data_IF_601569783090
#
_entry.id   IF_601569783090
#
_cell.length_a   1.000
_cell.length_b   1.000
_cell.length_c   1.000
_cell.angle_alpha   90.00
_cell.angle_beta   90.00
_cell.angle_gamma   90.00
#
_symmetry.space_group_name_H-M   'P 1'
#
loop_
_entity.id
_entity.type
_entity.pdbx_description
1 polymer ?
#
# COMPACT_ATOMS: atom_id res chain seq x y z
N UNK A 1 -4.09 0.37 -32.67
CA UNK A 1 -3.37 0.93 -31.27
C UNK A 1 -2.79 -0.08 -30.61
N UNK A 2 -2.64 -1.48 -29.37
CA UNK A 2 -1.95 -1.95 -28.84
C UNK A 2 -1.49 -3.24 -29.42
N UNK A 3 -1.60 -3.65 -30.74
CA UNK A 3 -0.80 -5.09 -31.17
C UNK A 3 -1.35 -6.63 -30.26
N UNK A 4 -2.46 -6.21 -29.83
CA UNK A 4 -2.89 -8.10 -29.77
C UNK A 4 -4.22 -7.80 -30.70
N UNK A 5 -4.54 -9.66 -30.45
CA UNK A 5 -5.11 -10.40 -31.23
C UNK A 5 -6.87 -10.63 -30.60
N UNK A 6 -7.21 -10.34 -29.23
CA UNK A 6 -8.17 -10.26 -28.47
C UNK A 6 -8.11 -9.47 -27.32
N UNK A 7 -9.13 -9.08 -26.70
CA UNK A 7 -9.47 -8.35 -25.89
C UNK A 7 -10.36 -8.88 -24.56
N UNK A 8 -10.35 -9.09 -24.07
CA UNK A 8 -11.26 -9.40 -22.51
C UNK A 8 -11.84 -8.71 -21.85
N UNK A 9 -13.23 -7.69 -22.00
CA UNK A 9 -13.47 -6.40 -21.11
C UNK A 9 -14.06 -6.58 -19.56
N UNK A 10 -13.45 -5.76 -18.81
CA UNK A 10 -14.03 -6.02 -17.23
C UNK A 10 -14.49 -4.97 -16.44
N UNK A 11 -14.63 -5.05 -15.06
CA UNK A 11 -14.88 -3.64 -14.97
C UNK A 11 -14.00 -2.58 -14.08
N UNK A 12 -12.98 -3.11 -13.54
CA UNK A 12 -12.00 -2.87 -12.33
C UNK A 12 -10.67 -3.40 -12.44
N UNK A 13 -9.50 -2.84 -12.63
CA UNK A 13 -8.29 -3.09 -12.49
C UNK A 13 -8.15 -4.10 -11.59
N UNK A 14 -8.79 -4.58 -10.44
CA UNK A 14 -8.61 -5.79 -10.18
C UNK A 14 -9.47 -6.97 -10.48
N UNK A 15 -10.41 -7.21 -11.23
CA UNK A 15 -11.10 -7.79 -11.82
C UNK A 15 -10.05 -8.12 -13.17
N UNK A 16 -9.55 -7.04 -13.47
CA UNK A 16 -8.83 -7.41 -15.19
C UNK A 16 -7.33 -8.38 -14.38
N UNK A 17 -6.46 -7.89 -13.09
CA UNK A 17 -6.12 -8.85 -12.63
C UNK A 17 -6.20 -10.27 -12.22
N UNK A 18 -7.36 -10.33 -11.71
CA UNK A 18 -7.91 -11.57 -11.47
C UNK A 18 -8.24 -12.88 -12.88
N UNK A 19 -8.70 -11.77 -13.81
CA UNK A 19 -8.38 -12.03 -15.16
C UNK A 19 -7.41 -12.60 -15.73
N UNK A 20 -6.25 -11.95 -15.89
CA UNK A 20 -4.94 -12.35 -16.18
C UNK A 20 -4.33 -13.58 -15.02
N UNK A 21 -4.65 -13.55 -14.08
CA UNK A 21 -4.07 -14.59 -13.43
C UNK A 21 -4.93 -15.94 -13.49
N UNK A 22 -6.32 -15.69 -13.95
CA UNK A 22 -7.12 -16.95 -14.07
C UNK A 22 -6.39 -17.37 -15.77
N UNK A 23 -6.18 -16.61 -16.80
CA UNK A 23 -5.51 -17.05 -17.89
C UNK A 23 -4.34 -17.54 -17.72
N UNK A 24 -3.33 -16.74 -16.82
CA UNK A 24 -2.08 -17.74 -16.57
C UNK A 24 -1.83 -18.86 -16.56
N UNK A 25 -2.79 -19.38 -15.12
CA UNK A 25 -2.90 -20.49 -14.03
C UNK A 25 -3.45 -21.18 -15.54
N UNK A 26 -4.44 -20.95 -15.91
CA UNK A 26 -5.14 -22.23 -16.87
C UNK A 26 -3.70 -22.50 -18.26
N UNK A 27 -3.64 -21.53 -19.14
CA UNK A 27 -2.47 -21.66 -19.90
C UNK A 27 -1.23 -22.44 -19.30
N UNK A 28 -0.63 -22.33 -17.93
CA UNK A 28 0.21 -23.13 -17.46
C UNK A 28 0.20 -24.48 -17.15
N UNK A 29 -1.48 -24.78 -16.71
CA UNK A 29 -1.40 -26.43 -17.05
C UNK A 29 -2.07 -26.48 -18.22
N UNK A 30 -2.67 -26.06 -18.72
CA UNK A 30 -2.78 -26.88 -20.45
C UNK A 30 -1.77 -26.07 -21.54
N UNK A 31 -0.71 -25.69 -21.57
CA UNK A 31 -0.24 -25.51 -22.39
C UNK A 31 1.39 -25.83 -22.20
N UNK A 32 1.67 -25.90 -21.13
CA UNK A 32 2.79 -25.45 -20.27
C UNK A 32 3.03 -26.83 -19.37
N UNK A 33 1.62 -27.89 -19.32
CA UNK A 33 1.65 -29.00 -18.72
C UNK A 33 2.44 -28.80 -17.15
N UNK A 34 2.19 -27.90 -16.23
CA UNK A 34 2.26 -27.78 -15.06
C UNK A 34 1.21 -28.48 -14.47
N UNK A 35 1.49 -29.42 -13.53
CA UNK A 35 0.76 -30.15 -12.79
C UNK A 35 -0.48 -29.59 -11.79
N UNK A 36 -1.67 -30.42 -11.60
CA UNK A 36 -2.94 -29.76 -11.12
C UNK A 36 -2.53 -28.98 -9.69
N UNK A 37 -3.26 -27.79 -9.63
CA UNK A 37 -2.84 -27.05 -8.11
C UNK A 37 -1.61 -25.83 -7.45
N UNK A 38 -0.03 -26.74 -8.82
CA UNK A 38 0.84 -26.29 -8.74
C UNK A 38 1.19 -25.18 -9.73
N UNK A 39 0.47 -24.43 -9.59
CA UNK A 39 0.80 -22.99 -10.78
C UNK A 39 1.07 -22.09 -9.80
N UNK A 40 2.45 -21.75 -10.26
CA UNK A 40 2.90 -20.22 -9.46
C UNK A 40 3.00 -19.04 -10.39
N UNK A 41 2.16 -17.82 -9.48
CA UNK A 41 2.43 -16.93 -10.14
C UNK A 41 3.63 -15.89 -9.62
N UNK A 42 5.00 -15.36 -9.88
CA UNK A 42 5.80 -14.04 -9.41
C UNK A 42 5.38 -12.99 -9.83
N UNK A 43 5.30 -12.03 -8.09
CA UNK A 43 5.06 -10.45 -8.31
C UNK A 43 5.98 -10.06 -7.82
N UNK A 44 5.91 -8.94 -7.61
CA UNK A 44 6.84 -7.81 -7.13
C UNK A 44 6.59 -7.38 -5.96
N UNK A 45 7.49 -6.91 -4.52
CA UNK A 45 7.57 -6.43 -3.42
C UNK A 45 6.82 -4.72 -3.94
N UNK A 46 5.80 -4.42 -2.93
CA UNK A 46 5.36 -2.75 -3.83
C UNK A 46 4.51 -2.99 -4.75
N UNK A 47 3.67 -4.20 -5.18
CA UNK A 47 2.81 -4.13 -5.84
C UNK A 47 1.56 -3.49 -5.12
N UNK A 48 0.62 -2.70 -6.17
CA UNK A 48 -0.63 -2.54 -6.20
C UNK A 48 -1.37 -2.69 -7.03
N UNK A 49 -2.33 -4.31 -7.00
CA UNK A 49 -2.72 -4.60 -8.23
C UNK A 49 -4.46 -4.99 -7.54
N UNK A 50 -4.72 -3.70 -6.85
CA UNK A 50 -6.20 -3.99 -6.18
C UNK A 50 -6.10 -4.84 -4.99
N UNK A 51 -7.70 -5.22 -4.24
CA UNK A 51 -7.77 -5.75 -3.21
C UNK A 51 -8.41 -7.03 -2.84
N UNK A 52 -8.64 -7.63 -4.28
CA UNK A 52 -9.27 -9.12 -4.16
C UNK A 52 -8.40 -10.05 -3.25
N UNK A 53 -9.03 -11.29 -2.61
CA UNK A 53 -8.14 -12.41 -1.96
C UNK A 53 -6.76 -12.87 -2.80
N UNK A 54 -7.02 -12.97 -4.02
CA UNK A 54 -6.15 -13.71 -4.75
C UNK A 54 -4.46 -12.53 -4.67
N UNK A 55 -4.96 -11.10 -5.53
CA UNK A 55 -4.54 -10.19 -5.00
C UNK A 55 -3.99 -9.53 -4.25
N UNK A 56 -4.53 -9.44 -3.00
CA UNK A 56 -3.39 -9.28 -1.87
C UNK A 56 -2.66 -10.35 -1.31
N UNK A 57 -2.99 -11.37 -2.06
CA UNK A 57 -1.82 -12.78 -1.48
C UNK A 57 -0.76 -12.70 -2.44
N UNK A 58 -0.56 -11.82 -3.27
CA UNK A 58 0.78 -11.32 -3.64
C UNK A 58 1.35 -10.21 -3.05
N UNK A 59 1.00 -9.59 -2.30
CA UNK A 59 1.24 -8.40 -1.62
C UNK A 59 2.51 -8.56 -0.87
N UNK A 60 3.43 -7.78 -0.69
CA UNK A 60 4.54 -7.87 0.69
C UNK A 60 3.81 -6.36 1.72
N UNK A 61 3.03 -6.07 1.37
CA UNK A 61 2.13 -4.73 2.55
C UNK A 61 1.26 -6.12 3.55
N UNK A 62 1.72 -5.24 4.54
CA UNK A 62 1.24 -6.00 6.02
C UNK A 62 -0.21 -5.37 6.11
N UNK A 63 -0.27 -4.28 5.61
CA UNK A 63 -2.00 -2.98 5.69
C UNK A 63 -2.74 -4.11 4.68
N UNK A 64 -2.36 -4.39 3.46
CA UNK A 64 -2.92 -5.23 2.56
C UNK A 64 -3.55 -6.59 2.88
N UNK A 65 -2.99 -7.22 3.86
CA UNK A 65 -2.81 -8.56 4.07
C UNK A 65 -3.13 -8.81 5.36
N UNK A 66 -3.21 -8.07 6.48
CA UNK A 66 -3.41 -8.41 7.88
C UNK A 66 -5.37 -8.57 8.19
N UNK A 67 -5.55 -9.59 8.82
CA UNK A 67 -6.32 -10.03 8.75
C UNK A 67 -7.87 -10.50 7.87
N UNK A 68 -7.23 -10.91 6.95
CA UNK A 68 -7.86 -11.35 5.61
C UNK A 68 -7.11 -12.80 5.24
N UNK A 69 -6.56 -13.64 6.37
CA UNK A 69 -6.42 -15.18 6.37
C UNK A 69 -7.50 -15.68 5.88
N UNK A 70 -7.37 -17.24 5.40
CA UNK A 70 -6.24 -17.41 4.29
C UNK A 70 -6.24 -16.85 3.42
N UNK A 71 -4.65 -16.72 2.84
CA UNK A 71 -4.31 -16.12 1.50
C UNK A 71 -4.15 -17.48 0.36
N UNK A 72 -4.71 -16.87 -0.75
CA UNK A 72 -4.40 -18.04 -2.17
C UNK A 72 -2.67 -18.10 -2.07
N UNK A 73 -2.74 -19.96 -1.99
CA UNK A 73 -1.21 -20.28 -2.05
C UNK A 73 -1.03 -20.29 -3.64
N UNK A 74 0.08 -20.56 -4.09
CA UNK A 74 0.96 -20.79 -5.64
C UNK A 74 1.15 -19.06 -5.68
N UNK A 75 1.74 -18.17 -4.67
CA UNK A 75 2.34 -16.95 -4.96
C UNK A 75 4.23 -17.25 -4.55
N UNK A 76 4.73 -16.19 -5.10
CA UNK A 76 6.01 -15.99 -5.39
C UNK A 76 6.02 -14.27 -5.45
N UNK A 77 6.90 -13.86 -4.67
CA UNK A 77 7.38 -12.57 -4.19
C UNK A 77 9.27 -12.38 -4.57
N UNK A 78 9.50 -11.57 -5.46
CA UNK A 78 10.65 -10.91 -5.66
C UNK A 78 10.84 -9.50 -5.77
N UNK A 79 11.82 -8.77 -5.31
CA UNK A 79 11.95 -6.86 -5.01
C UNK A 79 11.87 -6.78 -6.52
N UNK A 80 11.06 -5.85 -6.68
CA UNK A 80 10.82 -4.83 -7.75
C UNK A 80 12.49 -4.49 -8.54
N UNK A 81 12.89 -4.62 -9.86
CA UNK A 81 13.82 -4.35 -10.03
C UNK A 81 15.20 -5.19 -10.24
N UNK A 82 14.76 -5.92 -9.06
CA UNK A 82 15.98 -7.05 -9.01
C UNK A 82 15.60 -8.19 -10.27
N UNK A 83 16.24 -8.32 -11.39
CA UNK A 83 16.26 -9.38 -12.27
C UNK A 83 17.41 -10.71 -11.67
N UNK A 84 18.29 -10.89 -11.15
CA UNK A 84 19.01 -11.31 -10.94
C UNK A 84 18.44 -12.11 -9.91
N UNK A 85 17.82 -11.94 -9.06
CA UNK A 85 16.55 -12.50 -7.77
C UNK A 85 15.58 -13.29 -9.00
N UNK A 86 14.96 -12.49 -9.60
CA UNK A 86 13.76 -13.28 -10.83
C UNK A 86 14.28 -14.16 -11.37
N UNK A 87 15.70 -13.98 -11.88
CA UNK A 87 16.53 -15.28 -12.65
C UNK A 87 17.19 -16.69 -11.52
N UNK A 88 17.04 -16.38 -10.72
CA UNK A 88 17.14 -17.58 -9.51
C UNK A 88 15.94 -17.73 -9.51
N UNK A 89 14.85 -17.68 -9.12
CA UNK A 89 13.58 -17.83 -8.90
C UNK A 89 12.68 -18.61 -9.76
N UNK A 90 13.30 -18.28 -11.39
CA UNK A 90 13.20 -18.96 -12.45
C UNK A 90 13.88 -19.79 -12.57
N UNK A 91 15.08 -20.30 -12.28
CA UNK A 91 16.14 -21.09 -12.53
C UNK A 91 15.65 -22.38 -11.68
N UNK A 92 15.21 -22.11 -10.48
CA UNK A 92 14.52 -23.10 -9.73
C UNK A 92 13.11 -23.39 -9.57
N UNK A 93 12.38 -23.07 -10.60
CA UNK A 93 10.77 -22.76 -10.42
C UNK A 93 10.40 -22.86 -11.66
N UNK A 94 10.73 -22.62 -12.57
CA UNK A 94 10.31 -21.94 -13.84
C UNK A 94 9.47 -22.77 -14.62
N UNK A 95 9.81 -24.20 -14.10
CA UNK A 95 8.80 -25.05 -14.32
C UNK A 95 7.52 -25.45 -14.37
N UNK A 96 7.27 -24.78 -13.00
CA UNK A 96 5.85 -24.69 -12.20
C UNK A 96 5.15 -23.13 -12.60
N UNK A 97 6.42 -22.28 -12.95
CA UNK A 97 5.50 -20.68 -12.87
C UNK A 97 5.05 -20.39 -14.11
N UNK A 98 3.85 -20.25 -14.32
CA UNK A 98 2.69 -19.78 -14.91
C UNK A 98 2.60 -18.24 -15.75
N UNK A 99 3.07 -17.40 -15.14
CA UNK A 99 3.21 -16.19 -14.91
C UNK A 99 4.19 -15.17 -14.22
N UNK A 100 5.04 -14.23 -14.92
CA UNK A 100 4.90 -13.03 -13.72
C UNK A 100 4.31 -11.91 -13.66
N UNK A 101 3.96 -11.16 -12.94
CA UNK A 101 3.08 -9.74 -12.70
C UNK A 101 3.82 -8.86 -12.42
N UNK A 102 3.87 -7.78 -12.96
CA UNK A 102 4.70 -6.64 -12.61
C UNK A 102 3.44 -5.30 -13.12
N UNK A 103 4.11 -4.01 -12.03
CA UNK A 103 4.03 -2.64 -13.05
C UNK A 103 5.23 -2.57 -13.50
N UNK A 104 5.53 -1.85 -14.78
CA UNK A 104 5.91 -1.13 -16.00
C UNK A 104 6.91 -0.39 -14.24
N UNK A 105 6.10 0.64 -14.07
CA UNK A 105 6.30 1.93 -12.94
C UNK A 105 5.54 1.13 -11.54
N UNK A 106 6.26 0.75 -10.20
CA UNK A 106 5.14 1.06 -9.21
C UNK A 106 4.54 1.97 -8.87
N UNK A 107 3.25 2.30 -8.87
CA UNK A 107 2.74 3.38 -8.79
C UNK A 107 2.08 4.12 -7.52
N UNK A 108 1.40 2.96 -6.33
CA UNK A 108 0.81 3.06 -5.26
C UNK A 108 2.66 3.16 -4.41
N UNK A 109 3.87 2.37 -4.99
CA UNK A 109 4.80 2.47 -3.65
C UNK A 109 5.54 3.61 -3.91
N UNK A 110 5.28 4.76 -4.79
CA UNK A 110 5.77 6.31 -4.78
C UNK A 110 6.18 6.25 -6.36
N UNK A 111 5.64 6.07 -7.35
CA UNK A 111 5.90 6.18 -8.73
C UNK A 111 7.64 5.30 -8.78
N UNK A 112 7.96 4.35 -8.51
CA UNK A 112 9.19 3.59 -8.56
C UNK A 112 9.53 3.06 -9.96
N UNK A 113 10.14 4.16 -10.24
CA UNK A 113 11.32 3.05 -11.60
C UNK A 113 11.74 2.18 -11.77
N UNK A 114 11.85 1.02 -12.28
CA UNK A 114 12.93 0.04 -12.13
C UNK A 114 14.73 0.81 -13.06
N UNK A 115 15.08 0.19 -12.74
CA UNK A 115 16.88 0.44 -13.24
C UNK A 115 16.73 0.05 -14.70
N UNK A 116 17.12 0.75 -15.39
CA UNK A 116 17.37 0.53 -17.37
C UNK A 116 17.71 -0.66 -17.56
N UNK A 117 16.53 -1.06 -18.31
CA UNK A 117 17.01 -2.47 -19.12
C UNK A 117 16.19 -3.47 -17.97
N UNK A 118 15.82 -3.06 -17.25
CA UNK A 118 15.15 -4.05 -16.44
C UNK A 118 13.62 -5.26 -16.87
N UNK A 119 13.06 -4.19 -17.53
CA UNK A 119 11.67 -4.68 -18.71
C UNK A 119 12.65 -5.85 -19.38
N UNK A 120 13.42 -5.13 -20.11
CA UNK A 120 13.86 -6.35 -21.00
C UNK A 120 14.65 -7.49 -20.72
N UNK A 121 15.70 -7.26 -19.29
CA UNK A 121 16.04 -8.45 -18.60
C UNK A 121 14.55 -9.37 -18.48
N UNK A 122 13.94 -8.98 -17.84
CA UNK A 122 12.13 -9.53 -16.92
C UNK A 122 11.50 -10.29 -18.52
N UNK A 123 11.39 -9.70 -19.77
CA UNK A 123 11.26 -10.20 -21.37
C UNK A 123 11.94 -11.25 -21.44
N UNK A 124 13.62 -11.14 -21.44
CA UNK A 124 14.39 -12.59 -21.93
C UNK A 124 14.09 -13.35 -21.01
N UNK A 125 13.86 -13.31 -19.83
CA UNK A 125 13.55 -14.54 -18.52
C UNK A 125 12.37 -14.86 -19.15
N UNK A 126 11.30 -14.42 -19.05
CA UNK A 126 9.99 -14.82 -19.05
C UNK A 126 9.75 -15.80 -20.47
N UNK A 127 10.86 -15.32 -21.79
CA UNK A 127 10.67 -16.01 -22.83
C UNK A 127 11.47 -17.29 -22.53
N UNK A 128 12.98 -17.29 -21.93
CA UNK A 128 13.62 -18.38 -21.39
C UNK A 128 13.25 -19.86 -20.91
N UNK A 129 12.88 -19.24 -20.36
CA UNK A 129 11.67 -20.22 -18.97
C UNK A 129 10.21 -20.31 -19.66
N UNK A 130 9.83 -20.11 -20.70
CA UNK A 130 8.46 -19.87 -20.94
C UNK A 130 7.65 -19.36 -19.84
N UNK A 131 7.56 -18.78 -19.10
CA UNK A 131 6.88 -17.90 -18.57
C UNK A 131 6.03 -16.40 -19.40
N UNK A 132 4.87 -16.48 -19.32
CA UNK A 132 4.17 -15.33 -19.50
C UNK A 132 4.36 -14.06 -18.67
N UNK A 133 4.31 -13.38 -19.63
CA UNK A 133 5.17 -12.01 -19.09
C UNK A 133 3.98 -10.85 -19.03
N UNK A 134 3.20 -10.92 -17.83
CA UNK A 134 1.61 -9.87 -17.46
C UNK A 134 2.50 -8.80 -16.72
N UNK A 135 1.93 -7.59 -18.12
CA UNK A 135 2.18 -6.21 -17.08
C UNK A 135 0.74 -5.73 -16.99
N UNK A 136 0.75 -5.04 -15.68
CA UNK A 136 -0.15 -4.36 -15.10
C UNK A 136 0.30 -2.78 -15.40
N UNK A 137 -0.55 -2.47 -16.27
CA UNK A 137 -0.77 -0.94 -16.99
C UNK A 137 -2.27 -0.42 -16.65
N UNK A 138 -2.63 -0.25 -15.29
CA UNK A 138 -3.57 0.26 -15.44
C UNK A 138 -3.27 1.56 -14.80
N UNK A 139 -2.19 1.82 -14.34
CA UNK A 139 -2.26 2.66 -13.85
C UNK A 139 -1.19 3.87 -14.90
N UNK A 140 0.33 3.26 -15.21
CA UNK A 140 1.33 3.32 -15.88
C UNK A 140 0.65 3.47 -17.49
N UNK A 141 -0.20 2.97 -17.65
CA UNK A 141 -0.79 2.99 -19.53
C UNK A 141 -1.38 4.23 -20.17
N UNK A 142 -1.98 4.45 -20.87
CA UNK A 142 -2.85 4.98 -21.72
C UNK A 142 -2.05 6.30 -21.41
N UNK A 143 -0.78 6.71 -22.34
CA UNK A 143 -0.45 7.68 -22.18
C UNK A 143 0.15 8.50 -20.96
N UNK A 144 -0.14 8.05 -19.67
CA UNK A 144 0.58 8.40 -18.44
C UNK A 144 1.39 8.47 -18.33
N UNK A 145 2.48 7.89 -18.74
CA UNK A 145 4.14 7.52 -18.68
C UNK A 145 4.62 8.11 -19.66
N UNK A 146 4.51 8.61 -20.46
CA UNK A 146 4.74 9.56 -21.98
C UNK A 146 4.71 8.65 -23.20
N UNK A 147 4.48 7.39 -23.05
CA UNK A 147 4.54 6.64 -23.96
C UNK A 147 2.59 6.02 -23.79
N UNK A 148 2.32 5.10 -24.82
CA UNK A 148 1.15 4.35 -25.09
C UNK A 148 1.15 3.87 -23.81
N UNK A 149 2.10 3.00 -24.13
CA UNK A 149 2.21 1.62 -22.85
C UNK A 149 3.50 1.84 -22.16
N UNK A 150 3.58 2.04 -20.62
CA UNK A 150 5.01 2.34 -19.96
C UNK A 150 6.01 1.53 -20.36
N UNK A 151 5.51 -0.01 -21.08
CA UNK A 151 6.46 -1.25 -21.97
C UNK A 151 7.15 -0.51 -22.71
N UNK A 152 6.53 0.71 -23.46
CA UNK A 152 7.56 1.22 -25.01
C UNK A 152 8.29 1.46 -24.48
N UNK A 153 8.71 1.76 -23.37
CA UNK A 153 9.87 3.07 -23.02
C UNK A 153 10.99 1.73 -22.75
N UNK A 154 10.85 0.71 -23.24
CA UNK A 154 12.15 -0.30 -23.67
C UNK A 154 11.73 -1.40 -24.33
N UNK A 155 11.09 -0.93 -25.32
CA UNK A 155 10.53 -1.55 -26.20
C UNK A 155 10.10 -3.06 -26.46
N UNK A 156 9.36 -3.37 -25.25
CA UNK A 156 9.05 -4.85 -24.77
C UNK A 156 7.39 -4.64 -24.81
N UNK A 157 7.09 -6.33 -25.62
CA UNK A 157 5.93 -6.38 -25.49
C UNK A 157 5.32 -7.69 -24.58
N UNK A 158 4.44 -7.61 -23.70
CA UNK A 158 4.29 -8.26 -22.34
C UNK A 158 3.57 -9.47 -23.36
N UNK A 159 3.03 -10.61 -22.65
CA UNK A 159 2.43 -11.74 -23.31
C UNK A 159 0.74 -11.38 -22.48
N UNK A 160 0.73 -10.90 -22.06
CA UNK A 160 -0.42 -10.10 -21.12
C UNK A 160 -0.36 -8.35 -20.33
N UNK A 161 -1.41 -7.77 -21.30
CA UNK A 161 -1.16 -6.10 -20.82
C UNK A 161 -3.25 -6.27 -19.84
N UNK A 162 -3.15 -5.24 -18.95
CA UNK A 162 -4.24 -5.07 -18.57
C UNK A 162 -4.27 -3.76 -18.41
N UNK A 163 -5.30 -2.88 -18.50
CA UNK A 163 -5.71 -2.03 -18.71
C UNK A 163 -6.86 -1.83 -17.58
N UNK A 164 -7.27 -0.58 -17.13
CA UNK A 164 -7.99 0.86 -16.72
C UNK A 164 -8.44 1.56 -16.53
N UNK A 165 -8.75 2.34 -15.18
CA UNK A 165 -8.75 3.58 -14.87
C UNK A 165 -8.60 4.58 -16.24
N UNK A 166 -7.71 5.17 -16.50
CA UNK A 166 -7.85 6.25 -17.40
C UNK A 166 -8.78 5.47 -18.86
N UNK A 167 -8.77 3.94 -19.02
CA UNK A 167 -9.72 3.24 -19.99
C UNK A 167 -11.20 3.55 -20.01
N UNK A 168 -11.75 4.02 -18.95
CA UNK A 168 -12.98 4.49 -18.72
C UNK A 168 -13.05 5.80 -18.77
N UNK A 169 -11.82 6.84 -19.10
CA UNK A 169 -12.34 8.06 -19.24
C UNK A 169 -12.00 9.14 -18.06
N UNK A 170 -12.71 8.47 -16.83
CA UNK A 170 -13.15 9.20 -15.55
C UNK A 170 -14.45 8.77 -15.53
N UNK A 171 -15.53 8.54 -16.49
CA UNK A 171 -16.83 8.35 -16.35
C UNK A 171 -17.16 7.20 -15.49
N UNK A 172 -16.69 6.30 -15.93
CA UNK A 172 -16.91 4.86 -15.54
C UNK A 172 -16.24 3.60 -15.62
N UNK A 173 -16.62 2.76 -14.49
CA UNK A 173 -15.26 1.58 -14.46
C UNK A 173 -15.32 0.63 -16.03
N UNK A 174 -13.97 0.84 -16.21
CA UNK A 174 -13.63 -0.30 -17.67
C UNK A 174 -12.38 -0.78 -16.96
N UNK A 175 -12.09 -2.24 -17.33
CA UNK A 175 -10.88 -2.46 -17.52
C UNK A 175 -10.86 -3.52 -18.52
N UNK A 176 -9.69 -3.78 -19.33
CA UNK A 176 -9.40 -4.90 -19.97
C UNK A 176 -7.85 -5.88 -19.61
N UNK A 177 -8.53 -7.07 -20.33
CA UNK A 177 -7.10 -7.88 -20.64
C UNK A 177 -6.56 -8.05 -22.12
N UNK A 178 -5.61 -7.70 -22.21
CA UNK A 178 -5.02 -8.02 -23.73
C UNK A 178 -4.67 -9.11 -23.67
N UNK A 179 -4.37 -9.86 -24.59
CA UNK A 179 -3.52 -11.27 -25.14
C UNK A 179 -3.67 -11.57 -26.26
N UNK A 180 -2.52 -12.47 -26.85
CA UNK A 180 -2.53 -13.13 -28.36
C UNK A 180 -3.76 -14.17 -28.11
N UNK A 181 -4.44 -15.08 -28.99
CA UNK A 181 -5.29 -15.98 -29.26
C UNK A 181 -5.03 -17.15 -28.57
N UNK A 182 -3.78 -17.45 -28.63
CA UNK A 182 -2.87 -18.97 -27.82
C UNK A 182 -2.60 -18.72 -26.80
N UNK A 183 -2.31 -17.54 -25.81
CA UNK A 183 -2.80 -17.15 -24.55
C UNK A 183 -4.43 -17.23 -24.05
N UNK A 184 -5.05 -16.21 -24.53
CA UNK A 184 -6.49 -15.96 -24.40
C UNK A 184 -7.68 -17.15 -24.24
N UNK A 185 -7.17 -17.30 -25.49
CA UNK A 185 -8.52 -18.82 -25.22
C UNK A 185 -8.55 -19.62 -25.07
N UNK A 186 -7.60 -20.11 -24.00
CA UNK A 186 -7.85 -21.11 -22.96
C UNK A 186 -8.75 -20.62 -22.08
N UNK A 187 -9.01 -19.59 -21.96
CA UNK A 187 -10.74 -19.44 -21.16
C UNK A 187 -11.43 -19.95 -22.28
N UNK A 188 -12.15 -20.74 -21.69
CA UNK A 188 -13.47 -21.16 -23.20
C UNK A 188 -14.53 -20.93 -22.51
N UNK A 189 -16.48 -21.16 -23.39
CA UNK A 189 -17.10 -20.35 -22.97
C UNK A 189 -17.76 -21.31 -21.94
N UNK A 190 -18.36 -20.08 -20.85
CA UNK A 190 -18.86 -20.53 -19.40
C UNK A 190 -17.58 -20.58 -18.21
N UNK A 191 -16.30 -20.40 -18.78
CA UNK A 191 -15.21 -20.67 -17.51
C UNK A 191 -14.82 -19.23 -16.77
N UNK A 192 -14.87 -18.35 -17.97
CA UNK A 192 -15.44 -16.44 -17.03
C UNK A 192 -16.06 -15.88 -17.72
N UNK A 193 -16.58 -14.70 -17.32
CA UNK A 193 -17.32 -13.84 -17.48
C UNK A 193 -18.02 -12.74 -16.52
N UNK A 194 -18.54 -11.84 -16.95
CA UNK A 194 -18.89 -10.73 -15.96
C UNK A 194 -19.85 -9.96 -15.76
N UNK A 195 -21.13 -9.78 -15.48
CA UNK A 195 -22.29 -8.80 -15.51
C UNK A 195 -22.39 -8.03 -16.24
N UNK A 196 -21.55 -6.74 -16.38
CA UNK A 196 -21.03 -5.58 -16.67
C UNK A 196 -20.09 -5.55 -17.37
N UNK A 197 -18.79 -6.42 -17.36
CA UNK A 197 -18.01 -6.67 -18.71
C UNK A 197 -18.13 -6.68 -20.14
N UNK A 198 -17.21 -5.96 -20.24
CA UNK A 198 -17.96 -5.29 -22.35
C UNK A 198 -19.52 -5.16 -22.47
N UNK A 199 -19.72 -4.09 -21.22
CA UNK A 199 -21.29 -3.65 -21.74
C UNK A 199 -21.38 -2.70 -22.77
N UNK A 200 -22.19 -2.10 -23.54
CA UNK A 200 -22.46 -1.62 -24.86
C UNK A 200 -21.95 -0.17 -23.78
N UNK A 201 -22.05 0.64 -23.17
CA UNK A 201 -21.99 1.97 -22.49
C UNK A 201 -20.72 1.93 -22.52
N UNK A 202 -19.84 1.15 -21.43
CA UNK A 202 -18.58 1.49 -20.89
C UNK A 202 -17.38 0.89 -22.96
N UNK A 203 -17.97 0.26 -23.14
CA UNK A 203 -17.17 0.02 -24.44
C UNK A 203 -17.22 1.43 -25.48
N UNK A 204 -18.64 2.14 -25.56
CA UNK A 204 -18.34 3.13 -26.09
C UNK A 204 -17.51 4.54 -25.29
N UNK A 205 -17.42 4.19 -23.97
CA UNK A 205 -16.97 5.65 -23.23
C UNK A 205 -15.61 5.35 -23.25
N UNK A 206 -15.19 3.72 -23.18
CA UNK A 206 -13.54 3.41 -23.74
C UNK A 206 -13.40 3.68 -25.21
N UNK A 207 -13.89 3.40 -26.09
CA UNK A 207 -13.62 4.11 -27.40
C UNK A 207 -13.47 5.42 -27.34
N UNK A 208 -14.40 6.03 -26.76
CA UNK A 208 -13.93 8.01 -26.98
C UNK A 208 -12.59 8.11 -25.84
N UNK A 209 -12.83 7.55 -25.34
CA UNK A 209 -11.26 7.80 -23.82
C UNK A 209 -9.83 7.47 -25.30
N UNK A 210 -9.95 6.50 -25.85
CA UNK A 210 -8.72 6.05 -26.89
C UNK A 210 -8.52 7.22 -27.59
N UNK A 211 -9.65 7.39 -28.21
CA UNK A 211 -9.51 8.34 -29.63
C UNK A 211 -9.00 9.62 -29.19
N UNK A 212 -9.17 10.21 -27.86
CA UNK A 212 -9.12 11.43 -26.99
C UNK A 212 -7.93 11.46 -26.93
N UNK A 213 -7.18 10.24 -26.50
CA UNK A 213 -5.82 10.24 -26.28
C UNK A 213 -4.66 10.29 -27.54
N UNK A 214 -5.36 9.99 -28.70
CA UNK A 214 -4.71 10.02 -30.02
C UNK A 214 -4.99 11.35 -30.65
N UNK A 215 -6.37 11.61 -30.99
CA UNK A 215 -6.48 13.03 -31.54
C UNK A 215 -5.80 14.12 -30.38
N UNK A 216 -5.82 14.32 -29.26
CA UNK A 216 -5.12 14.69 -28.66
C UNK A 216 -3.50 14.81 -28.80
N UNK A 217 -3.27 14.08 -28.96
CA UNK A 217 -1.32 13.86 -28.96
C UNK A 217 -1.30 13.29 -27.49
N UNK A 218 -1.79 12.98 -26.74
CA UNK A 218 -1.70 12.87 -25.04
C UNK A 218 -0.42 12.07 -24.87
N UNK A 219 -0.13 11.43 -25.94
CA UNK A 219 1.28 10.71 -25.37
C UNK A 219 2.51 11.36 -25.55
N UNK A 220 2.30 12.34 -26.31
CA UNK A 220 3.85 13.55 -26.19
C UNK A 220 3.35 14.71 -25.67
N UNK A 221 2.16 15.03 -25.26
CA UNK A 221 2.13 16.01 -24.31
C UNK A 221 2.06 15.28 -22.79
N UNK A 222 2.33 14.04 -22.38
CA UNK A 222 2.59 13.46 -21.24
C UNK A 222 4.20 13.70 -21.44
N UNK A 223 5.00 12.96 -22.37
CA UNK A 223 6.25 13.28 -22.35
C UNK A 223 6.91 14.97 -21.88
N UNK A 224 6.51 15.62 -22.86
CA UNK A 224 6.88 17.49 -22.35
C UNK A 224 6.43 17.90 -21.50
N UNK A 225 5.58 17.50 -21.23
CA UNK A 225 4.68 18.31 -19.47
C UNK A 225 5.45 18.03 -18.74
N UNK A 226 5.33 16.35 -18.75
CA UNK A 226 6.01 15.38 -17.51
C UNK A 226 7.62 16.07 -17.78
N UNK A 227 8.02 16.07 -18.06
CA UNK A 227 10.12 16.67 -18.52
C UNK A 227 9.68 18.25 -17.73
N UNK A 228 8.58 18.97 -17.98
CA UNK A 228 8.46 20.29 -17.48
C UNK A 228 8.34 20.30 -16.37
N UNK A 229 7.68 19.66 -15.91
CA UNK A 229 7.05 19.26 -14.29
C UNK A 229 8.16 18.75 -13.44
N UNK A 230 9.51 18.05 -14.37
CA UNK A 230 10.63 17.71 -13.48
C UNK A 230 11.34 18.70 -13.46
N UNK A 231 11.39 19.37 -14.39
CA UNK A 231 12.52 20.77 -14.24
C UNK A 231 12.32 21.66 -13.04
N UNK A 232 10.99 21.92 -13.19
CA UNK A 232 9.99 22.72 -12.15
C UNK A 232 10.65 22.33 -10.98
N UNK A 233 10.23 21.16 -10.38
CA UNK A 233 10.52 20.47 -8.87
C UNK A 233 11.79 20.36 -8.87
N UNK A 234 12.81 20.18 -9.73
CA UNK A 234 14.35 19.71 -9.80
C UNK A 234 14.41 21.44 -9.20
N UNK A 235 14.30 22.16 -9.38
CA UNK A 235 14.87 23.56 -9.29
C UNK A 235 13.94 24.01 -7.93
N UNK A 236 13.03 23.32 -7.49
CA UNK A 236 12.55 23.55 -6.19
C UNK A 236 13.11 22.32 -5.08
N UNK A 237 13.74 21.32 -5.64
CA UNK A 237 14.89 20.98 -5.20
C UNK A 237 16.16 21.30 -4.83
N UNK A 238 16.78 22.23 -5.55
CA UNK A 238 17.84 22.79 -5.38
C UNK A 238 17.64 24.09 -4.29
N UNK A 239 16.46 24.72 -4.35
CA UNK A 239 16.16 25.70 -3.36
C UNK A 239 15.82 24.67 -1.99
N UNK A 240 15.44 23.75 -1.53
CA UNK A 240 15.31 23.03 -0.30
C UNK A 240 15.96 21.08 -0.57
N UNK A 241 17.17 21.26 -0.70
CA UNK A 241 17.94 20.12 -0.80
C UNK A 241 17.73 19.05 0.00
N UNK A 242 17.62 19.96 1.58
CA UNK A 242 17.88 19.33 2.73
C UNK A 242 16.23 18.28 3.02
N UNK A 243 15.14 19.00 2.86
CA UNK A 243 13.85 18.54 2.62
C UNK A 243 13.41 17.19 1.07
N UNK A 244 13.86 18.03 0.24
CA UNK A 244 13.56 16.98 -1.00
C UNK A 244 15.03 16.19 -0.99
N UNK A 245 14.71 14.66 -0.81
CA UNK A 245 15.21 13.74 -1.36
C UNK A 245 15.26 13.30 -2.70
N UNK A 246 14.46 13.12 -3.71
CA UNK A 246 14.37 12.36 -5.14
C UNK A 246 12.97 13.19 -5.47
N UNK A 247 12.74 13.74 -6.85
CA UNK A 247 12.56 14.07 -7.73
C UNK A 247 12.06 12.57 -8.91
N UNK A 248 11.21 11.96 -8.80
CA UNK A 248 11.40 10.94 -9.84
C UNK A 248 10.26 10.86 -10.62
N UNK A 249 10.07 10.28 -12.13
CA UNK A 249 8.72 10.25 -12.91
C UNK A 249 8.99 9.66 -14.14
N UNK A 250 7.87 9.35 -15.01
CA UNK A 250 8.09 9.50 -16.62
C UNK A 250 7.20 9.97 -17.19
N UNK A 251 7.18 10.97 -17.65
CA UNK A 251 5.82 11.62 -18.54
C UNK A 251 5.24 12.18 -16.98
N UNK A 252 3.77 12.24 -17.24
CA UNK A 252 2.96 13.21 -15.99
C UNK A 252 2.59 12.06 -14.47
N UNK A 253 3.36 11.42 -14.32
CA UNK A 253 3.36 10.15 -13.54
C UNK A 253 4.71 10.83 -12.78
N UNK A 254 4.63 11.46 -12.14
CA UNK A 254 5.56 11.92 -10.85
C UNK A 254 5.61 11.56 -9.74
N UNK A 255 6.82 11.83 -8.82
CA UNK A 255 6.99 11.98 -7.53
C UNK A 255 7.49 12.91 -6.27
N UNK A 256 7.58 13.07 -5.60
CA UNK A 256 8.41 13.85 -4.78
C UNK A 256 8.75 12.89 -3.29
N UNK A 257 9.89 12.62 -2.93
CA UNK A 257 10.32 12.58 -2.26
C UNK A 257 10.81 13.02 -0.88
N UNK A 258 10.70 13.00 0.22
CA UNK A 258 11.24 13.70 0.88
C UNK A 258 11.95 13.11 2.02
N UNK A 259 13.17 14.11 3.01
CA UNK A 259 13.90 12.97 3.33
C UNK A 259 13.09 13.17 4.78
N UNK A 260 12.82 12.05 5.45
CA UNK A 260 12.16 12.03 6.95
C UNK A 260 12.91 13.03 8.24
N UNK A 261 13.81 12.33 7.81
CA UNK A 261 14.56 13.29 9.16
C UNK A 261 14.37 14.87 9.01
N UNK A 262 14.69 15.48 7.98
CA UNK A 262 14.57 16.69 7.89
C UNK A 262 12.69 17.39 7.73
N UNK A 263 12.04 16.26 7.21
CA UNK A 263 10.44 16.61 7.77
C UNK A 263 9.93 16.45 8.65
N UNK A 264 10.28 15.86 9.71
CA UNK A 264 9.90 15.07 10.87
C UNK A 264 10.34 16.61 11.82
N UNK A 265 8.14 16.65 12.67
CA UNK A 265 7.49 15.73 12.97
C UNK A 265 6.13 15.54 11.76
N UNK A 266 6.40 16.39 10.34
CA UNK A 266 5.35 16.45 9.66
C UNK A 266 5.40 15.20 8.87
N UNK A 267 4.17 15.06 8.24
CA UNK A 267 4.55 13.56 7.07
C UNK A 267 3.93 14.47 5.63
N UNK A 268 4.09 13.35 4.93
CA UNK A 268 3.99 13.81 3.07
C UNK A 268 2.32 14.32 3.05
N UNK A 269 1.27 13.62 4.43
CA UNK A 269 0.00 14.10 4.09
C UNK A 269 -0.16 15.25 4.70
N UNK A 270 0.67 16.17 5.15
CA UNK A 270 0.63 17.19 6.10
C UNK A 270 0.78 18.39 5.37
N UNK A 271 1.90 18.00 4.17
CA UNK A 271 2.40 18.60 2.72
C UNK A 271 1.32 18.61 1.80
N UNK A 272 0.24 17.56 2.15
CA UNK A 272 -0.85 17.24 0.81
C UNK A 272 -2.38 18.11 1.28
N UNK A 273 -2.34 18.37 2.77
CA UNK A 273 -2.97 19.40 3.39
C UNK A 273 -2.76 21.01 3.01
N UNK A 274 -1.77 20.91 3.01
CA UNK A 274 -1.07 22.19 2.82
C UNK A 274 -0.89 22.86 1.35
N UNK A 275 -0.97 21.98 0.21
CA UNK A 275 -1.32 22.18 -0.95
C UNK A 275 -2.57 22.29 -1.06
N UNK A 276 -3.21 21.61 -0.85
CA UNK A 276 -5.12 21.51 -0.93
C UNK A 276 -5.44 22.87 -0.53
N UNK A 277 -4.68 23.55 0.74
CA UNK A 277 -5.12 24.90 1.01
C UNK A 277 -4.57 25.92 -0.05
N UNK A 278 -3.42 25.61 -0.35
CA UNK A 278 -3.50 26.55 -1.89
C UNK A 278 -3.86 25.88 -3.22
N UNK A 279 -4.99 25.07 -2.73
CA UNK A 279 -5.92 24.91 -4.25
C UNK A 279 -5.84 23.66 -4.87
N UNK A 280 -4.35 22.73 -4.70
CA UNK A 280 -3.69 21.79 -5.59
C UNK A 280 -3.92 20.46 -4.83
N UNK A 281 -4.80 19.49 -5.35
CA UNK A 281 -4.89 18.20 -4.68
C UNK A 281 -4.07 17.01 -5.21
N UNK A 282 -3.09 16.78 -4.02
CA UNK A 282 -1.87 15.37 -4.50
C UNK A 282 -2.72 14.44 -3.21
N UNK A 283 -2.15 13.33 -3.24
CA UNK A 283 -2.01 11.89 -2.74
C UNK A 283 -0.42 11.93 -2.05
N UNK A 284 -0.33 11.24 -1.20
CA UNK A 284 0.33 10.84 -0.44
C UNK A 284 0.85 9.52 -0.33
N UNK A 285 1.82 9.11 -0.14
CA UNK A 285 1.99 7.40 -0.19
C UNK A 285 3.06 7.44 0.51
N UNK A 286 2.94 6.02 1.21
CA UNK A 286 3.81 6.24 2.34
C UNK A 286 4.11 7.44 3.56
N UNK A 287 5.00 7.62 4.00
CA UNK A 287 5.01 8.92 5.13
C UNK A 287 6.03 10.13 4.16
N UNK A 288 6.25 9.75 3.33
CA UNK A 288 7.30 10.76 2.91
C UNK A 288 7.31 11.08 1.53
N UNK A 289 6.13 10.44 0.77
CA UNK A 289 6.30 10.54 -0.77
C UNK A 289 4.66 11.26 -1.12
N UNK A 290 5.05 12.14 -1.79
CA UNK A 290 3.79 13.14 -2.49
C UNK A 290 3.93 12.67 -4.14
N UNK A 291 2.61 12.15 -4.54
CA UNK A 291 2.36 11.64 -5.74
C UNK A 291 1.47 12.86 -6.24
N UNK A 292 2.23 13.16 -7.87
CA UNK A 292 2.23 14.52 -8.95
C UNK A 292 1.40 13.98 -9.68
N UNK A 293 -0.14 13.78 -10.49
CA UNK A 293 -0.48 12.80 -11.02
C UNK A 293 -1.60 13.79 -11.65
N UNK A 294 -1.38 15.02 -12.74
CA UNK A 294 -2.52 15.55 -12.77
C UNK A 294 -3.30 15.06 -14.36
N UNK A 295 -4.46 15.48 -14.55
CA UNK A 295 -5.08 14.85 -16.11
C UNK A 295 -3.99 15.45 -17.05
N UNK A 296 -3.69 14.65 -18.13
CA UNK A 296 -3.03 14.69 -19.50
C UNK A 296 -3.22 15.82 -19.83
N UNK A 297 -4.75 16.51 -20.38
CA UNK A 297 -5.31 17.94 -20.76
C UNK A 297 -4.85 19.01 -19.77
N UNK A 298 -3.77 18.94 -18.25
CA UNK A 298 -3.34 19.74 -17.69
C UNK A 298 -2.37 20.68 -18.71
N UNK A 299 -2.46 22.36 -18.51
CA UNK A 299 -1.65 23.04 -19.43
C UNK A 299 -0.22 23.64 -18.44
N UNK A 300 0.62 24.31 -19.25
CA UNK A 300 1.66 24.64 -18.71
C UNK A 300 1.64 25.56 -17.93
N UNK A 301 0.76 26.50 -18.05
CA UNK A 301 0.28 27.39 -16.55
C UNK A 301 0.04 26.82 -15.51
N UNK A 302 -0.85 26.13 -15.22
CA UNK A 302 -1.56 24.92 -14.15
C UNK A 302 -0.29 24.18 -13.33
N UNK A 303 0.29 23.58 -14.30
CA UNK A 303 1.68 23.36 -13.75
C UNK A 303 2.38 24.05 -13.07
N UNK A 304 2.78 24.99 -13.68
CA UNK A 304 3.87 26.26 -12.84
C UNK A 304 3.10 26.84 -11.32
N UNK A 305 1.54 26.30 -11.57
CA UNK A 305 0.74 27.29 -10.40
C UNK A 305 1.09 25.88 -9.15
N UNK A 306 1.49 24.54 -9.80
CA UNK A 306 0.78 23.67 -9.11
C UNK A 306 2.56 23.38 -8.52
N UNK A 307 3.39 23.62 -8.97
CA UNK A 307 5.40 23.81 -8.61
C UNK A 307 4.93 24.65 -7.88
N UNK A 308 4.31 25.83 -7.69
CA UNK A 308 4.84 26.82 -7.15
C UNK A 308 4.02 26.95 -5.55
N UNK A 309 2.62 25.93 -5.31
CA UNK A 309 2.58 26.01 -4.65
C UNK A 309 2.90 24.77 -3.79
N UNK A 310 3.84 23.67 -4.23
CA UNK A 310 4.38 23.16 -3.54
C UNK A 310 5.67 23.69 -2.86
N UNK A 311 6.65 24.72 -4.05
CA UNK A 311 7.34 25.48 -3.06
C UNK A 311 6.95 26.72 -2.01
N UNK A 312 5.71 27.11 -2.13
CA UNK A 312 5.36 27.73 -0.89
C UNK A 312 4.79 26.98 0.13
N UNK A 313 4.64 26.32 -0.02
CA UNK A 313 4.34 24.80 1.32
C UNK A 313 5.80 24.83 1.87
N UNK A 314 6.75 24.34 1.12
CA UNK A 314 8.18 24.60 1.65
C UNK A 314 8.79 25.80 2.08
N UNK A 315 8.79 26.42 2.07
CA UNK A 315 9.04 27.96 2.47
C UNK A 315 8.46 28.44 3.14
N UNK A 316 6.80 28.34 3.17
CA UNK A 316 5.52 29.66 4.09
C UNK A 316 5.59 28.37 5.03
N UNK A 317 4.82 27.37 4.81
CA UNK A 317 4.13 26.57 5.76
C UNK A 317 4.74 25.54 6.55
N UNK A 318 5.51 24.97 5.80
CA UNK A 318 6.63 23.80 6.47
C UNK A 318 7.27 24.06 7.59
N UNK A 319 7.82 25.59 7.70
CA UNK A 319 8.47 26.39 8.93
C UNK A 319 7.54 26.03 9.98
N UNK A 320 6.42 26.42 10.20
CA UNK A 320 5.14 27.25 10.51
C UNK A 320 4.33 25.27 11.52
N UNK A 321 4.53 24.40 10.77
CA UNK A 321 3.82 23.23 10.78
C UNK A 321 4.97 22.52 11.65
N UNK A 322 6.67 22.58 11.58
CA UNK A 322 7.22 21.63 12.15
C UNK A 322 7.34 22.79 13.57
N UNK A 323 7.18 23.71 13.53
CA UNK A 323 6.92 24.33 14.92
C UNK A 323 6.09 24.26 15.81
N UNK A 324 4.74 24.22 15.14
CA UNK A 324 3.33 23.89 15.57
C UNK A 324 3.30 22.26 16.23
N UNK A 325 4.05 21.27 15.83
CA UNK A 325 3.99 20.06 15.90
C UNK A 325 5.18 19.77 16.94
N UNK A 326 6.47 20.26 17.26
CA UNK A 326 7.11 20.15 18.00
C UNK A 326 6.94 21.11 19.28
N UNK A 327 6.08 22.50 19.19
CA UNK A 327 5.22 22.85 20.33
C UNK A 327 3.93 22.08 21.17
N UNK A 328 3.59 21.18 19.97
CA UNK A 328 2.87 20.38 20.85
C UNK A 328 2.99 18.99 21.48
N UNK A 329 4.14 19.10 22.81
CA UNK A 329 4.23 18.46 23.52
C UNK A 329 2.52 18.51 24.23
N UNK A 330 1.47 16.97 23.64
CA UNK A 330 0.12 17.42 24.11
C UNK A 330 0.16 17.47 25.94
N UNK A 331 0.61 17.85 25.80
CA UNK A 331 0.95 17.83 28.05
C UNK A 331 0.99 18.77 28.44
N UNK A 332 1.74 19.96 27.51
CA UNK A 332 2.73 21.18 27.98
C UNK A 332 1.24 22.46 27.96
N UNK A 333 0.36 22.20 27.56
CA UNK A 333 -0.90 23.46 27.66
C UNK A 333 -1.58 23.13 28.77
N UNK A 334 -1.41 22.07 29.84
CA UNK A 334 -1.68 21.75 31.01
C UNK A 334 -1.30 22.00 31.96
N UNK A 335 0.55 22.25 31.75
CA UNK A 335 1.52 22.32 33.29
C UNK A 335 2.26 23.54 33.16
N UNK A 336 1.85 25.17 32.33
CA UNK A 336 1.74 25.96 32.64
C UNK A 336 1.17 26.79 33.76
N UNK A 337 0.87 25.60 34.79
CA UNK A 337 0.15 25.53 36.46
C UNK A 337 0.44 24.84 36.94
N UNK A 338 2.15 24.61 37.11
CA UNK A 338 2.88 24.26 38.39
C UNK A 338 4.30 24.12 38.11
N UNK A 339 4.52 25.14 38.44
CA UNK A 339 6.70 25.20 38.45
C UNK A 339 7.01 24.56 39.66
N UNK A 340 7.77 23.64 39.27
CA UNK A 340 8.82 22.84 40.26
C UNK A 340 9.48 21.63 39.83
N UNK A 341 10.52 21.21 39.47
CA UNK A 341 11.37 20.06 39.24
C UNK A 341 11.43 19.50 37.87
N UNK A 342 12.23 19.20 37.36
CA UNK A 342 12.54 18.39 36.22
C UNK A 342 13.29 17.52 36.63
N UNK A 343 12.68 16.10 36.38
CA UNK A 343 13.87 14.99 35.82
C UNK A 343 13.03 13.67 34.85
N UNK A 344 14.15 13.83 34.16
CA UNK A 344 14.57 12.67 33.24
C UNK A 344 12.72 11.37 32.94
N UNK A 345 12.46 11.65 31.56
CA UNK A 345 11.26 10.31 30.70
C UNK A 345 12.22 9.84 29.84
N UNK A 346 11.91 8.28 29.93
CA UNK A 346 11.90 6.99 29.16
C UNK A 346 10.43 6.34 29.06
N UNK A 347 10.34 6.06 28.01
CA UNK A 347 8.80 5.39 27.52
C UNK A 347 9.09 4.10 27.78
N UNK A 348 8.03 3.56 28.47
CA UNK A 348 8.01 1.96 28.67
C UNK A 348 6.31 1.69 28.73
N UNK A 349 5.71 0.89 27.37
CA UNK A 349 4.58 0.05 27.88
C UNK A 349 3.40 0.65 27.14
N UNK A 350 2.04 -0.41 26.27
CA UNK A 350 0.87 0.55 25.99
C UNK A 350 0.09 -0.57 26.64
N UNK A 351 -1.21 -0.18 27.19
CA UNK A 351 -2.31 -1.06 27.31
C UNK A 351 -3.31 -0.56 26.29
N UNK A 352 -4.48 -1.44 26.16
CA UNK A 352 -5.57 -1.09 25.26
C UNK A 352 -6.60 -1.07 26.28
N UNK A 353 -7.65 -0.11 26.23
CA UNK A 353 -8.79 -0.38 27.23
C UNK A 353 -10.20 -0.71 26.34
N UNK A 354 -10.97 -1.67 26.76
CA UNK A 354 -12.23 -1.58 26.28
C UNK A 354 -13.53 -0.91 26.74
N UNK A 355 -14.51 -0.09 26.14
CA UNK A 355 -15.31 0.63 26.70
C UNK A 355 -16.91 0.10 26.27
N UNK A 356 -17.40 -0.07 27.23
CA UNK A 356 -18.69 0.08 27.33
C UNK A 356 -19.65 1.50 27.55
N UNK A 357 -20.64 2.05 27.30
CA UNK A 357 -21.39 3.57 27.15
C UNK A 357 -21.42 3.85 28.80
N UNK A 358 -21.21 3.16 29.88
CA UNK A 358 -21.03 3.53 31.44
C UNK A 358 -20.09 3.01 32.07
N UNK A 359 -18.95 2.05 31.14
CA UNK A 359 -17.78 1.57 32.42
C UNK A 359 -16.73 1.38 31.48
N UNK A 360 -15.48 2.11 32.47
CA UNK A 360 -14.03 1.57 32.12
C UNK A 360 -13.60 0.27 32.37
N UNK A 361 -13.00 -0.91 31.84
CA UNK A 361 -12.49 -2.07 31.90
C UNK A 361 -10.97 -1.92 32.23
N UNK A 362 -10.29 -1.72 33.26
CA UNK A 362 -8.74 -1.56 32.94
C UNK A 362 -8.24 -2.79 33.95
N UNK A 363 -7.23 -3.57 33.12
CA UNK A 363 -6.84 -5.13 33.32
C UNK A 363 -5.55 -5.21 33.42
N UNK A 364 -4.95 -4.98 34.37
CA UNK A 364 -3.10 -4.68 34.95
C UNK A 364 -2.98 -6.15 35.71
N UNK A 365 -2.62 -7.20 35.29
CA UNK A 365 -2.24 -8.31 35.87
C UNK A 365 -1.37 -8.23 37.25
N UNK A 366 -0.50 -6.95 37.38
CA UNK A 366 0.24 -5.88 38.27
C UNK A 366 0.27 -5.28 39.28
N UNK A 367 -1.27 -4.24 39.17
CA UNK A 367 -1.41 -3.76 40.03
C UNK A 367 -1.22 -4.25 41.57
N UNK A 368 -0.83 -3.29 42.49
CA UNK A 368 -0.36 -3.77 43.62
C UNK A 368 -1.38 -3.85 44.67
N UNK A 369 -2.78 -3.03 43.90
CA UNK A 369 -4.16 -3.38 45.04
C UNK A 369 -4.65 -4.78 45.09
N UNK A 370 -3.90 -5.25 43.64
CA UNK A 370 -4.75 -6.74 43.13
C UNK A 370 -3.94 -8.05 44.02
N UNK A 371 -2.69 -7.75 44.71
CA UNK A 371 -1.81 -8.74 45.69
C UNK A 371 -2.50 -9.00 47.09
N UNK A 372 -3.37 -9.90 47.45
CA UNK A 372 -3.76 -10.89 48.09
C UNK A 372 -2.77 -9.85 49.50
N UNK A 373 -3.58 -9.35 50.45
CA UNK A 373 -2.78 -9.10 51.56
C UNK A 373 -1.94 -10.00 52.12
N UNK A 374 -2.35 -10.99 52.32
CA UNK A 374 -1.29 -12.32 52.70
C UNK A 374 -0.38 -12.71 51.96
N UNK A 375 0.00 -12.34 50.35
CA UNK A 375 1.07 -11.62 49.42
C UNK A 375 2.16 -10.65 49.35
N UNK A 376 1.39 -9.68 50.18
CA UNK A 376 1.90 -8.18 50.14
C UNK A 376 3.31 -8.17 50.34
N UNK A 377 3.68 -8.93 51.30
CA UNK A 377 4.94 -9.07 52.01
C UNK A 377 5.96 -9.86 51.27
N UNK A 378 5.63 -10.64 49.85
CA UNK A 378 6.51 -11.66 48.86
C UNK A 378 5.76 -11.53 47.83
N UNK A 379 5.18 -10.50 47.15
CA UNK A 379 4.95 -10.04 45.74
C UNK A 379 5.91 -11.04 44.67
N UNK A 380 7.16 -10.98 44.70
CA UNK A 380 7.61 -11.48 43.56
C UNK A 380 7.41 -12.87 43.37
N UNK A 381 6.87 -13.75 44.77
CA UNK A 381 6.43 -15.21 44.61
C UNK A 381 5.13 -15.62 43.92
N UNK A 382 3.96 -14.21 44.45
CA UNK A 382 2.66 -13.99 44.14
C UNK A 382 2.69 -14.40 41.99
N UNK A 383 3.73 -13.49 41.84
CA UNK A 383 4.05 -13.00 40.70
C UNK A 383 4.29 -14.41 39.85
N UNK A 384 5.10 -14.96 40.26
CA UNK A 384 6.17 -16.53 39.53
C UNK A 384 5.26 -17.43 39.66
N UNK A 385 4.29 -17.46 40.83
CA UNK A 385 3.47 -18.98 41.33
C UNK A 385 2.58 -18.89 40.45
N UNK A 386 2.68 -20.26 39.37
CA UNK A 386 1.73 -20.28 38.17
C UNK A 386 -0.10 -20.57 38.95
N UNK A 387 -0.17 -21.64 40.37
CA UNK A 387 -0.78 -22.44 40.90
C UNK A 387 -2.08 -21.49 41.31
N UNK A 388 -1.64 -19.91 41.21
CA UNK A 388 -2.23 -18.86 41.63
C UNK A 388 -3.52 -17.99 40.63
N UNK A 389 -4.22 -17.96 40.89
CA UNK A 389 -5.14 -17.37 39.87
C UNK A 389 -5.08 -15.83 40.00
N UNK A 390 -4.30 -14.86 38.90
CA UNK A 390 -4.25 -13.64 39.06
C UNK A 390 -5.18 -12.52 38.24
N UNK A 391 -6.16 -13.13 38.21
CA UNK A 391 -7.65 -12.59 37.71
C UNK A 391 -8.27 -11.12 38.76
N UNK A 392 -7.73 -10.34 38.81
CA UNK A 392 -8.10 -8.84 38.93
C UNK A 392 -8.81 -8.28 38.52
N UNK A 393 -10.18 -7.84 38.60
CA UNK A 393 -10.90 -7.13 37.63
C UNK A 393 -11.78 -5.84 38.37
N UNK A 394 -11.17 -4.34 38.35
CA UNK A 394 -11.41 -3.36 38.61
C UNK A 394 -12.58 -2.40 38.18
N UNK A 395 -13.57 -2.45 38.58
CA UNK A 395 -14.51 -1.34 37.71
C UNK A 395 -14.59 0.02 38.25
N UNK A 396 -13.62 0.97 37.31
CA UNK A 396 -14.09 2.66 37.66
C UNK A 396 -15.55 2.83 37.02
N UNK A 397 -15.91 3.53 37.69
CA UNK A 397 -17.56 4.34 37.80
C UNK A 397 -16.87 5.67 37.49
N UNK A 398 -17.01 6.52 36.08
CA UNK A 398 -17.27 7.54 36.15
C UNK A 398 -18.49 8.13 34.66
N UNK A 399 -18.80 9.04 34.97
CA UNK A 399 -19.52 9.93 34.13
C UNK A 399 -19.03 10.95 33.07
N UNK A 400 -19.21 10.30 31.29
CA UNK A 400 -18.78 10.72 30.60
C UNK A 400 -19.84 10.21 29.34
N UNK A 401 -20.08 12.06 28.82
CA UNK A 401 -20.10 11.93 27.68
C UNK A 401 -19.02 12.07 26.43
N UNK A 402 -18.76 11.19 25.37
CA UNK A 402 -17.95 11.22 24.43
C UNK A 402 -17.88 12.03 23.41
N UNK A 403 -16.80 12.57 23.14
CA UNK A 403 -16.37 12.99 21.23
C UNK A 403 -15.46 12.89 21.30
N UNK A 404 -14.27 11.64 21.47
CA UNK A 404 -13.06 11.26 21.25
C UNK A 404 -12.46 10.09 22.12
N UNK A 405 -11.51 9.19 21.68
CA UNK A 405 -11.01 8.26 22.65
C UNK A 405 -10.36 8.79 23.75
N UNK A 406 -10.20 7.99 25.20
CA UNK A 406 -9.50 8.56 26.41
C UNK A 406 -8.24 7.74 26.14
N UNK A 407 -6.88 7.80 26.11
CA UNK A 407 -5.51 7.15 26.67
C UNK A 407 -5.18 7.73 28.29
N UNK A 408 -5.11 6.59 28.91
CA UNK A 408 -4.22 6.82 30.41
C UNK A 408 -2.88 6.55 30.31
N UNK A 409 -1.95 7.06 30.90
CA UNK A 409 -0.79 6.67 31.31
C UNK A 409 -0.66 6.48 32.22
N UNK A 410 -0.35 5.22 33.54
CA UNK A 410 0.28 5.20 34.67
C UNK A 410 1.73 4.76 34.90
N UNK A 411 2.20 5.05 36.09
CA UNK A 411 3.62 4.96 36.16
C UNK A 411 3.54 3.68 37.14
N UNK A 412 4.52 2.99 36.69
CA UNK A 412 4.62 1.70 37.44
C UNK A 412 6.38 1.82 38.09
N UNK A 413 6.57 1.59 39.56
CA UNK A 413 7.63 1.67 40.02
C UNK A 413 8.22 0.57 40.74
N UNK A 414 9.33 -0.06 39.82
CA UNK A 414 10.09 -0.74 39.60
C UNK A 414 10.08 -2.17 38.81
N UNK A 415 11.16 -1.90 37.64
CA UNK A 415 12.08 -3.51 37.32
C UNK A 415 11.45 -4.36 35.90
N UNK A 416 12.56 -4.53 35.35
CA UNK A 416 12.67 -5.60 34.12
C UNK A 416 11.86 -5.71 32.78
N UNK A 417 12.15 -5.56 32.00
CA UNK A 417 11.93 -6.30 30.45
C UNK A 417 11.94 -7.95 29.89
N UNK A 418 11.07 -8.34 29.40
CA UNK A 418 11.63 -8.92 28.29
C UNK A 418 10.01 -9.89 27.85
N UNK A 419 10.09 -10.05 26.62
CA UNK A 419 9.50 -11.20 25.93
C UNK A 419 7.70 -11.00 25.42
N UNK A 420 7.45 -10.62 24.06
CA UNK A 420 6.41 -10.91 24.01
C UNK A 420 6.17 -11.56 22.48
N UNK A 421 5.87 -12.86 21.94
CA UNK A 421 5.43 -13.49 20.84
C UNK A 421 3.53 -13.22 21.27
N UNK A 422 3.05 -13.28 20.19
CA UNK A 422 1.63 -13.58 20.29
C UNK A 422 0.62 -14.14 19.26
N UNK A 423 0.49 -15.18 19.93
CA UNK A 423 -0.36 -16.12 19.47
C UNK A 423 -1.99 -15.75 19.42
N UNK A 424 -2.37 -16.24 18.63
CA UNK A 424 -4.60 -16.19 18.95
C UNK A 424 -4.77 -17.47 18.10
N UNK A 425 -5.84 -17.87 18.71
CA UNK A 425 -6.58 -19.17 18.84
C UNK A 425 -8.14 -18.44 18.69
N UNK A 426 -8.65 -18.78 17.64
CA UNK A 426 -10.19 -18.56 17.76
C UNK A 426 -11.23 -20.06 17.60
N UNK A 427 -12.37 -19.68 18.64
CA UNK A 427 -13.61 -20.33 18.10
C UNK A 427 -14.51 -19.47 18.69
N UNK A 428 -15.61 -19.28 17.76
CA UNK A 428 -17.29 -18.35 18.45
C UNK A 428 -17.90 -19.77 18.57
N UNK A 429 -19.08 -18.99 18.69
CA UNK A 429 -20.71 -19.22 18.47
C UNK A 429 -21.26 -18.02 19.49
N UNK A 430 -22.04 -17.49 19.22
CA UNK A 430 -23.98 -16.97 19.05
C UNK A 430 -24.02 -16.74 20.64
N UNK A 431 -23.74 -15.64 21.17
CA UNK A 431 -24.91 -14.20 21.50
C UNK A 431 -24.15 -13.21 21.73
N UNK A 432 -24.82 -11.89 21.29
CA UNK A 432 -24.56 -11.06 22.06
C UNK A 432 -23.37 -10.26 22.88
N UNK A 433 -22.32 -11.24 22.75
CA UNK A 433 -21.35 -10.50 23.94
C UNK A 433 -19.93 -11.35 23.04
N UNK A 434 -18.50 -10.20 22.80
CA UNK A 434 -17.32 -10.97 22.26
C UNK A 434 -17.13 -10.79 23.94
N UNK A 435 -16.96 -12.21 24.71
CA UNK A 435 -15.84 -12.59 25.67
C UNK A 435 -14.64 -12.92 24.41
N UNK A 436 -13.71 -12.48 25.11
CA UNK A 436 -12.01 -12.61 24.60
C UNK A 436 -11.50 -12.60 25.79
N UNK A 437 -10.95 -14.04 26.49
CA UNK A 437 -10.22 -14.04 27.96
C UNK A 437 -8.72 -14.21 27.03
N UNK A 438 -8.07 -13.44 27.24
CA UNK A 438 -6.57 -13.35 27.16
C UNK A 438 -6.02 -14.42 28.24
N UNK A 439 -5.47 -15.68 27.81
CA UNK A 439 -4.63 -16.85 28.73
C UNK A 439 -3.28 -16.53 28.19
N UNK A 440 -2.63 -15.93 29.56
CA UNK A 440 -0.97 -16.14 29.37
C UNK A 440 -0.68 -16.80 29.82
N UNK A 441 -0.19 -18.11 29.22
CA UNK A 441 0.22 -19.64 29.26
C UNK A 441 2.14 -19.29 29.81
N UNK A 442 2.40 -19.52 30.56
CA UNK A 442 3.52 -19.88 30.92
C UNK A 442 4.35 -21.71 30.92
N UNK A 443 4.61 -22.04 29.26
CA UNK A 443 5.06 -23.78 29.20
C UNK A 443 6.34 -23.40 29.70
N UNK A 444 7.06 -24.38 30.64
CA UNK A 444 7.86 -24.63 31.17
C UNK A 444 8.14 -26.34 30.54
N UNK A 445 8.85 -26.68 29.68
CA UNK A 445 9.73 -27.68 28.88
C UNK A 445 8.96 -28.73 28.52
#
# INVERSE_FOLDING_TARGET
>A
MFGYEMVLPMNTGAEGVETALKVARKWGHEKKNIPKDEAIIVSCCGCFHGRTLAVISMSCDNDATRGFGPLLPGNLKVDFGDADSLEKIFKEKGDKIAGFLFEPIQGEAGVVIPPEGYLKAVRALCTKHNVLMIADEVQSGLARSGKMLACDWEEIRPDMVILGKALGGGVIPVSAVLADKDVMLHIKPGQHGSTFGGNPLASAVAMASLDVIEEEKLVERSASLGEELRIQLNEIKKQFPDYIKEVRGRGLFNAVEFNSESLSPVSAYDICLSLKERGVLAKPTHNTIVRLTPPLSISSDELREGSKALHDVLEVDLPNLQKSMLVKPRWLESVALDQQNVDRFVPVGFVTLRASRHVIEIIDPYDVDCIPQEYKTNKQFYITDSSISKSCTRYLKGQKYMKAPIFIYYQLDNYYQNHRRVEVINNCYMDGSIVTQVLVNRGVI
#
